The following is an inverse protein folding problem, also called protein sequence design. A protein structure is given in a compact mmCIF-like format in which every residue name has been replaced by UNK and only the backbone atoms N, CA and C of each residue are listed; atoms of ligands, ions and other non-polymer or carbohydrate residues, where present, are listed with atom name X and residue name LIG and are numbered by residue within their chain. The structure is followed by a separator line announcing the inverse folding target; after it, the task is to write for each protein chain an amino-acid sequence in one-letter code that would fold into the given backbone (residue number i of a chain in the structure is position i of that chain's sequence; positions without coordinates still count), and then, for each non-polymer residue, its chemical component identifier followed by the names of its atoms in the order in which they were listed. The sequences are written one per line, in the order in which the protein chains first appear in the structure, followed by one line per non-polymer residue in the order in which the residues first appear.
data_IF_497904288981
#
_entry.id   IF_497904288981
#
_cell.length_a   1.000
_cell.length_b   1.000
_cell.length_c   1.000
_cell.angle_alpha   90.00
_cell.angle_beta   90.00
_cell.angle_gamma   90.00
#
_symmetry.space_group_name_H-M   'P 1'
#
loop_
_entity.id
_entity.type
_entity.pdbx_description
1 polymer ?
#
# COMPACT_ATOMS: atom_id res chain seq x y z
N UNK A 1 -3.79 -15.60 -29.55
CA UNK A 1 -3.59 -14.69 -27.87
C UNK A 1 -4.16 -15.14 -27.32
N UNK A 2 -3.67 -16.24 -26.39
CA UNK A 2 -3.87 -16.59 -25.11
C UNK A 2 -4.32 -14.98 -24.40
N UNK A 3 -5.12 -15.15 -23.78
CA UNK A 3 -5.36 -14.11 -22.92
C UNK A 3 -4.74 -14.20 -21.52
N UNK A 4 -4.08 -13.42 -20.91
CA UNK A 4 -3.40 -13.21 -19.68
C UNK A 4 -4.16 -13.53 -18.68
N UNK A 5 -4.02 -15.15 -17.80
CA UNK A 5 -4.97 -15.17 -16.06
C UNK A 5 -5.05 -13.28 -15.34
N UNK A 6 -6.39 -13.27 -15.36
CA UNK A 6 -6.70 -11.83 -14.23
C UNK A 6 -6.11 -12.42 -12.92
N UNK A 7 -5.28 -10.94 -12.07
CA UNK A 7 -5.12 -11.18 -10.72
C UNK A 7 -5.74 -9.66 -10.03
N UNK A 8 -5.92 -10.18 -8.94
CA UNK A 8 -6.52 -9.01 -7.90
C UNK A 8 -5.24 -8.77 -6.79
N UNK A 9 -4.74 -7.53 -6.48
CA UNK A 9 -3.97 -7.97 -5.97
C UNK A 9 -4.37 -7.30 -4.31
N UNK A 10 -3.85 -7.42 -2.50
CA UNK A 10 -4.60 -6.96 -1.83
C UNK A 10 -3.11 -6.85 -0.44
N UNK A 11 -3.22 -5.78 -0.22
CA UNK A 11 -1.70 -5.28 0.42
C UNK A 11 -2.06 -5.08 1.28
N UNK A 12 -1.45 -5.51 2.80
CA UNK A 12 -1.42 -5.10 4.03
C UNK A 12 0.09 -3.81 3.98
N UNK A 13 -0.41 -2.32 4.08
CA UNK A 13 0.02 -1.07 3.76
C UNK A 13 0.93 -1.29 5.79
N UNK A 14 1.18 -1.90 6.34
CA UNK A 14 2.32 -2.05 7.68
C UNK A 14 2.94 -3.04 7.50
N UNK A 15 2.95 -4.03 6.97
CA UNK A 15 3.88 -4.84 5.90
C UNK A 15 4.59 -4.24 4.99
N UNK A 16 3.88 -3.90 4.33
CA UNK A 16 4.98 -2.87 3.13
C UNK A 16 5.81 -1.99 4.15
N UNK A 17 5.38 -1.20 4.72
CA UNK A 17 5.94 -0.35 5.53
C UNK A 17 7.14 -0.77 6.51
N UNK A 18 6.71 -1.79 7.42
CA UNK A 18 8.21 -2.44 7.93
C UNK A 18 8.85 -3.22 7.19
N UNK A 19 8.28 -4.04 6.04
CA UNK A 19 9.50 -4.87 5.31
C UNK A 19 10.23 -4.10 4.34
N UNK A 20 9.72 -2.85 3.62
CA UNK A 20 10.04 -2.77 2.63
C UNK A 20 10.74 -1.28 2.92
N UNK A 21 9.75 -0.25 3.52
CA UNK A 21 9.77 1.83 3.57
C UNK A 21 10.43 1.92 4.76
N UNK A 22 10.50 0.93 6.06
CA UNK A 22 11.08 1.37 7.35
C UNK A 22 12.55 1.73 7.36
N UNK A 23 13.03 2.74 7.36
CA UNK A 23 14.41 3.34 7.55
C UNK A 23 15.10 3.52 6.66
N UNK A 24 14.60 3.55 4.81
CA UNK A 24 14.89 4.53 3.90
C UNK A 24 14.20 5.99 4.23
N UNK A 25 14.69 6.77 3.03
CA UNK A 25 14.09 8.18 3.04
C UNK A 25 12.80 7.57 2.16
N UNK A 26 12.77 6.83 1.85
CA UNK A 26 10.99 6.54 0.64
C UNK A 26 9.92 6.88 1.91
N UNK A 27 8.65 7.21 1.70
CA UNK A 27 7.44 7.20 1.95
C UNK A 27 6.28 6.41 1.81
N UNK A 28 6.44 6.82 0.56
CA UNK A 28 5.44 5.79 -0.70
C UNK A 28 5.73 5.18 -1.40
N UNK A 29 5.39 4.05 -2.03
CA UNK A 29 5.87 2.97 -3.05
C UNK A 29 4.61 3.09 -4.52
N UNK A 30 4.87 3.24 -5.57
CA UNK A 30 3.95 3.17 -6.12
C UNK A 30 3.66 1.51 -6.64
N UNK A 31 2.75 0.99 -5.67
CA UNK A 31 2.18 -0.46 -5.79
C UNK A 31 1.67 -0.79 -6.95
N UNK A 32 1.33 -0.10 -7.86
CA UNK A 32 0.71 -0.54 -9.55
C UNK A 32 1.63 -0.81 -10.12
N UNK A 33 2.84 -0.31 -9.93
CA UNK A 33 3.98 -0.10 -10.91
C UNK A 33 4.82 -1.54 -10.44
N UNK A 34 4.87 -1.83 -9.05
CA UNK A 34 5.45 -2.42 -8.52
C UNK A 34 4.76 -4.03 -9.07
N UNK A 35 3.71 -4.15 -9.24
CA UNK A 35 2.54 -5.30 -9.24
C UNK A 35 2.89 -5.70 -11.01
N UNK A 36 2.64 -4.52 -11.78
CA UNK A 36 2.82 -4.80 -13.02
C UNK A 36 4.31 -5.08 -13.31
N UNK A 37 5.12 -4.48 -12.41
CA UNK A 37 6.60 -5.52 -13.22
C UNK A 37 7.26 -6.27 -12.52
N UNK A 38 6.46 -7.30 -10.79
CA UNK A 38 6.86 -8.08 -10.88
C UNK A 38 5.69 -9.61 -11.87
N UNK A 39 4.55 -9.33 -12.17
CA UNK A 39 3.80 -9.77 -12.76
C UNK A 39 3.72 -9.77 -14.13
N UNK A 40 4.06 -9.65 -14.96
CA UNK A 40 4.33 -9.48 -16.20
C UNK A 40 3.30 -10.45 -17.43
N UNK A 41 2.99 -12.03 -16.70
CA UNK A 41 1.96 -13.07 -17.21
C UNK A 41 1.09 -12.38 -16.51
N UNK A 42 0.26 -12.11 -15.96
CA UNK A 42 -0.59 -11.77 -15.38
C UNK A 42 -1.48 -10.50 -16.06
N UNK A 43 -2.62 -10.19 -15.83
CA UNK A 43 -3.16 -9.15 -15.89
C UNK A 43 -4.04 -8.43 -14.48
N UNK A 44 -2.94 -7.54 -14.03
CA UNK A 44 -3.49 -6.97 -12.80
C UNK A 44 -5.07 -6.10 -12.71
N UNK A 45 -5.64 -6.21 -12.38
CA UNK A 45 -6.88 -5.45 -12.80
C UNK A 45 -7.37 -4.91 -11.36
N UNK A 46 -6.92 -4.79 -10.57
CA UNK A 46 -7.51 -4.05 -9.04
C UNK A 46 -5.89 -4.41 -8.30
N UNK A 47 -5.90 -3.30 -7.35
CA UNK A 47 -4.94 -2.91 -5.96
C UNK A 47 -5.57 -2.65 -4.78
N UNK A 48 -5.69 -3.19 -3.84
CA UNK A 48 -6.49 -2.46 -2.71
C UNK A 48 -5.31 -2.29 -1.74
N UNK A 49 -5.59 -1.31 -1.64
CA UNK A 49 -4.32 -1.01 -0.41
C UNK A 49 -5.42 -1.07 1.05
N UNK A 50 -4.87 -1.48 2.32
CA UNK A 50 -5.36 -1.67 3.36
C UNK A 50 -4.59 -1.27 4.53
N UNK A 51 -4.44 -0.22 5.24
CA UNK A 51 -4.02 -0.34 6.46
C UNK A 51 -5.10 -0.03 7.54
N UNK A 52 -4.15 -0.41 8.67
CA UNK A 52 -5.15 -0.25 10.32
C UNK A 52 -5.56 1.02 10.58
N UNK A 53 -6.41 1.41 11.44
CA UNK A 53 -6.95 2.86 11.78
C UNK A 53 -5.90 2.87 13.02
N UNK A 54 -5.50 3.76 12.74
CA UNK A 54 -4.09 4.04 13.79
C UNK A 54 -5.07 4.80 15.07
N UNK A 55 -5.74 4.08 16.07
CA UNK A 55 -5.66 4.26 17.72
C UNK A 55 -4.99 4.79 18.20
N UNK A 56 -5.04 6.07 18.36
CA UNK A 56 -3.87 6.77 19.23
C UNK A 56 -4.04 8.06 19.59
N UNK A 57 -3.29 8.41 20.65
CA UNK A 57 -3.57 9.99 20.84
C UNK A 57 -2.55 10.64 19.84
N UNK A 58 -3.10 11.91 18.98
CA UNK A 58 -2.64 12.93 19.11
C UNK A 58 -1.47 13.19 19.41
N UNK A 59 -0.12 12.84 18.07
CA UNK A 59 0.87 13.21 18.51
C UNK A 59 0.85 14.78 19.19
N UNK A 60 1.39 15.37 20.11
CA UNK A 60 1.66 16.81 20.31
C UNK A 60 1.97 18.07 19.44
N UNK A 61 2.66 17.06 18.74
CA UNK A 61 3.21 18.32 17.44
C UNK A 61 2.05 18.08 16.29
N UNK A 62 1.39 17.02 16.45
CA UNK A 62 0.36 16.47 14.71
C UNK A 62 -0.82 15.87 15.45
N UNK A 63 -1.91 16.51 16.00
CA UNK A 63 -2.77 16.75 16.61
C UNK A 63 -4.01 15.57 15.33
N UNK A 64 -4.15 16.32 14.22
CA UNK A 64 -5.02 15.63 13.34
C UNK A 64 -4.42 14.29 12.83
N UNK A 65 -3.10 13.73 12.89
CA UNK A 65 -2.86 12.55 12.27
C UNK A 65 -3.94 11.70 11.73
N UNK A 66 -5.02 11.28 12.99
CA UNK A 66 -5.54 10.03 12.80
C UNK A 66 -7.12 10.33 12.12
N UNK A 67 -7.32 11.98 12.14
CA UNK A 67 -8.56 12.63 11.46
C UNK A 67 -8.13 12.02 9.76
N UNK A 68 -6.78 12.04 9.56
CA UNK A 68 -6.71 12.20 7.77
C UNK A 68 -6.74 10.86 7.59
N UNK A 69 -6.91 9.57 8.26
CA UNK A 69 -7.00 8.63 7.96
C UNK A 69 -8.69 7.99 7.72
N UNK A 70 -9.73 8.87 7.25
CA UNK A 70 -11.06 9.16 7.54
C UNK A 70 -11.57 9.87 6.31
N UNK A 71 -10.72 9.90 5.63
CA UNK A 71 -10.99 10.50 4.00
C UNK A 71 -11.45 9.82 2.87
#
# INVERSE_FOLDING_TARGET
MTERPQMNVYVDGFNVYNGLLRGTDYRWLNLVALFDGLFLGYDVRLVRYFTAVLEGKASPGNPGIVARQQV
#
